data_IF_662040824045
#
_entry.id   IF_662040824045
#
_cell.length_a   1.000
_cell.length_b   1.000
_cell.length_c   1.000
_cell.angle_alpha   90.00
_cell.angle_beta   90.00
_cell.angle_gamma   90.00
#
_symmetry.space_group_name_H-M   'P 1'
#
loop_
_entity.id
_entity.type
_entity.pdbx_description
1 polymer ?
#
# COMPACT_ATOMS: atom_id res chain seq x y z
N UNK A 1 19.91 -45.44 1.90
CA UNK A 1 19.34 -44.60 1.53
C UNK A 1 19.10 -43.45 1.96
N UNK A 2 19.81 -42.79 0.94
CA UNK A 2 20.61 -41.48 1.54
C UNK A 2 21.06 -40.47 0.35
N UNK A 3 20.14 -40.49 -0.47
CA UNK A 3 20.07 -39.59 -1.96
C UNK A 3 19.63 -38.48 -2.09
N UNK A 4 18.43 -38.17 -2.04
CA UNK A 4 17.13 -37.65 -2.06
C UNK A 4 17.30 -35.94 -1.35
N UNK A 5 18.50 -35.53 -0.70
CA UNK A 5 17.89 -33.93 -0.33
C UNK A 5 18.37 -33.02 -0.66
N UNK A 6 19.67 -32.75 -1.96
CA UNK A 6 20.01 -32.28 -2.32
C UNK A 6 18.83 -31.48 -3.63
N UNK A 7 18.21 -32.44 -4.36
CA UNK A 7 16.96 -32.25 -5.33
C UNK A 7 15.30 -31.42 -4.67
N UNK A 8 15.31 -31.47 -3.46
CA UNK A 8 14.75 -31.32 -2.93
C UNK A 8 14.99 -29.57 -2.54
N UNK A 9 16.05 -29.54 -2.31
CA UNK A 9 16.60 -28.16 -1.50
C UNK A 9 16.59 -26.93 -2.68
N UNK A 10 16.94 -27.65 -3.54
CA UNK A 10 17.39 -26.89 -5.06
C UNK A 10 15.78 -26.34 -5.76
N UNK A 11 14.66 -27.25 -5.93
CA UNK A 11 13.71 -26.93 -5.88
C UNK A 11 12.97 -25.77 -5.94
N UNK A 12 13.08 -26.21 -3.98
CA UNK A 12 12.44 -25.18 -3.19
C UNK A 12 12.76 -23.67 -3.28
N UNK A 13 14.54 -23.52 -3.28
CA UNK A 13 14.79 -22.64 -3.42
C UNK A 13 14.55 -21.78 -5.35
N UNK A 14 14.59 -22.68 -6.03
CA UNK A 14 13.76 -21.87 -7.63
C UNK A 14 12.43 -21.97 -7.37
N UNK A 15 11.79 -22.70 -6.39
CA UNK A 15 10.59 -22.33 -6.20
C UNK A 15 9.93 -20.70 -5.60
N UNK A 16 10.71 -20.58 -4.53
CA UNK A 16 10.75 -19.23 -3.88
C UNK A 16 11.16 -18.21 -4.81
N UNK A 17 12.41 -18.11 -5.52
CA UNK A 17 13.02 -17.28 -6.56
C UNK A 17 12.09 -17.14 -7.59
N UNK A 18 11.07 -18.01 -7.87
CA UNK A 18 9.96 -17.17 -9.24
C UNK A 18 8.64 -16.81 -8.58
N UNK A 19 8.48 -17.09 -7.40
CA UNK A 19 7.39 -16.97 -6.30
C UNK A 19 7.54 -15.16 -6.31
N UNK A 20 9.02 -14.59 -5.70
CA UNK A 20 9.47 -13.35 -5.09
C UNK A 20 9.26 -12.33 -6.47
N UNK A 21 9.73 -13.38 -7.89
CA UNK A 21 9.89 -12.52 -9.21
C UNK A 21 8.23 -12.14 -9.69
N UNK A 22 7.86 -13.21 -9.69
CA UNK A 22 6.03 -12.59 -10.46
C UNK A 22 5.44 -12.31 -9.46
N UNK A 23 5.57 -11.87 -7.91
CA UNK A 23 4.91 -10.95 -6.72
C UNK A 23 5.30 -9.71 -7.18
N UNK A 24 6.67 -9.45 -7.33
CA UNK A 24 7.45 -8.18 -7.90
C UNK A 24 7.35 -7.53 -9.24
N UNK A 25 6.80 -8.52 -10.03
CA UNK A 25 6.26 -7.71 -11.55
C UNK A 25 4.65 -7.61 -11.39
N UNK A 26 3.98 -8.23 -10.58
CA UNK A 26 2.88 -8.14 -10.48
C UNK A 26 2.55 -6.76 -9.68
N UNK A 27 3.50 -6.10 -8.66
CA UNK A 27 3.41 -4.94 -7.67
C UNK A 27 3.64 -3.94 -8.83
N UNK A 28 4.88 -3.70 -9.92
CA UNK A 28 5.37 -2.82 -10.75
C UNK A 28 3.81 -2.87 -11.90
N UNK A 29 3.52 -3.49 -12.44
CA UNK A 29 2.48 -3.83 -13.39
C UNK A 29 0.85 -3.10 -13.11
N UNK A 30 0.74 -3.69 -11.62
CA UNK A 30 -0.17 -3.19 -10.87
C UNK A 30 -0.20 -1.44 -11.06
N UNK A 31 1.13 -1.08 -10.29
CA UNK A 31 1.12 0.92 -9.54
C UNK A 31 1.31 1.32 -11.27
N UNK A 32 1.76 0.97 -12.49
CA UNK A 32 2.24 1.67 -13.54
C UNK A 32 0.33 1.60 -14.40
N UNK A 33 -0.24 0.63 -14.00
CA UNK A 33 -1.40 0.46 -14.77
C UNK A 33 -2.50 1.84 -14.12
N UNK A 34 -2.26 1.54 -12.62
CA UNK A 34 -3.15 2.46 -11.84
C UNK A 34 -2.20 3.91 -12.05
N UNK A 35 -1.01 4.44 -12.22
CA UNK A 35 -0.33 5.39 -12.70
C UNK A 35 -0.85 5.75 -13.82
N UNK A 36 -1.28 4.62 -14.84
CA UNK A 36 -1.61 5.38 -16.28
C UNK A 36 -3.53 5.87 -16.23
N UNK A 37 -3.71 5.33 -15.62
CA UNK A 37 -5.21 5.25 -15.51
C UNK A 37 -5.66 6.59 -14.60
N UNK A 38 -4.81 6.81 -13.83
CA UNK A 38 -5.12 8.31 -13.38
C UNK A 38 -4.18 9.74 -14.17
N UNK A 39 -3.48 9.53 -14.86
CA UNK A 39 -3.12 9.95 -15.95
C UNK A 39 -4.44 10.26 -16.91
N UNK A 40 -4.75 9.17 -17.56
CA UNK A 40 -6.03 8.93 -18.20
C UNK A 40 -6.81 10.34 -18.10
N UNK A 41 -7.58 9.69 -16.54
CA UNK A 41 -8.98 10.47 -16.11
C UNK A 41 -8.68 11.92 -15.43
N UNK A 42 -7.75 12.53 -16.07
CA UNK A 42 -6.61 13.57 -15.84
C UNK A 42 -6.51 14.26 -14.12
N UNK A 43 -6.23 13.38 -14.05
CA UNK A 43 -5.50 13.52 -12.27
C UNK A 43 -3.91 13.16 -12.13
N UNK A 44 -2.74 13.78 -12.79
CA UNK A 44 -1.24 14.06 -13.04
C UNK A 44 -0.61 13.32 -11.91
N UNK A 45 -0.75 14.43 -10.52
CA UNK A 45 -0.02 14.39 -9.63
C UNK A 45 -0.04 13.16 -8.97
N UNK A 46 -1.71 12.42 -8.80
CA UNK A 46 -1.40 10.56 -8.56
C UNK A 46 -1.07 9.97 -9.42
N UNK A 47 -1.10 10.34 -10.97
CA UNK A 47 -0.53 9.72 -11.81
C UNK A 47 1.18 9.00 -11.38
N UNK A 48 1.37 10.38 -11.23
CA UNK A 48 2.76 10.32 -11.26
C UNK A 48 3.29 10.08 -9.65
N UNK A 49 2.97 9.77 -8.55
CA UNK A 49 2.98 9.44 -7.52
C UNK A 49 3.03 7.75 -7.70
N UNK A 50 2.36 6.78 -8.30
CA UNK A 50 2.23 5.68 -8.62
C UNK A 50 3.20 5.19 -9.29
N UNK A 51 3.53 6.04 -10.84
CA UNK A 51 4.56 5.51 -11.45
C UNK A 51 5.90 5.89 -10.41
N UNK A 52 5.95 6.98 -10.03
CA UNK A 52 7.54 6.79 -8.92
C UNK A 52 7.68 5.79 -8.05
N UNK A 53 6.62 5.00 -7.69
CA UNK A 53 6.22 4.09 -6.87
C UNK A 53 6.95 2.52 -7.60
N UNK A 54 6.33 2.67 -8.82
CA UNK A 54 7.00 1.22 -9.72
C UNK A 54 8.07 1.51 -10.31
N UNK A 55 8.72 3.13 -10.60
CA UNK A 55 10.08 3.15 -11.04
C UNK A 55 10.95 2.50 -9.65
N UNK A 56 10.98 3.08 -8.22
CA UNK A 56 11.05 2.80 -7.32
C UNK A 56 11.19 1.09 -6.94
N UNK A 57 10.40 0.27 -7.26
CA UNK A 57 9.96 -1.24 -7.39
C UNK A 57 11.35 -1.40 -8.43
N UNK A 58 11.11 -1.21 -9.57
CA UNK A 58 11.85 -1.55 -10.64
C UNK A 58 13.32 -1.31 -10.51
N UNK A 59 13.85 -0.19 -9.98
CA UNK A 59 15.18 -0.01 -9.99
C UNK A 59 15.72 -0.57 -8.34
N UNK A 60 14.82 -1.43 -7.46
CA UNK A 60 15.28 -2.03 -6.34
C UNK A 60 15.59 -3.61 -6.75
N UNK A 61 14.23 -3.94 -7.59
CA UNK A 61 14.74 -5.17 -8.43
C UNK A 61 15.90 -5.28 -9.20
N UNK A 62 16.69 -4.21 -9.69
CA UNK A 62 17.92 -4.03 -10.52
C UNK A 62 18.99 -4.38 -9.45
N UNK A 63 18.79 -3.79 -8.15
CA UNK A 63 19.55 -3.77 -7.19
C UNK A 63 20.49 -1.99 -7.39
N UNK A 64 19.84 -1.45 -8.03
CA UNK A 64 20.07 0.41 -7.88
C UNK A 64 19.75 0.67 -6.63
N UNK A 65 18.99 0.58 -6.01
CA UNK A 65 18.44 1.32 -4.83
C UNK A 65 19.21 0.67 -3.58
N UNK A 66 20.34 1.53 -2.93
CA UNK A 66 21.00 0.65 -1.87
C UNK A 66 20.33 1.43 -0.59
N UNK A 67 18.84 1.69 -0.04
CA UNK A 67 18.40 2.25 0.85
C UNK A 67 18.91 1.16 2.17
N UNK A 68 19.69 1.76 3.27
CA UNK A 68 19.94 1.03 4.35
C UNK A 68 18.70 1.64 5.34
N UNK A 69 17.88 0.43 5.81
CA UNK A 69 16.88 0.63 7.00
C UNK A 69 17.35 0.65 7.97
N UNK A 70 17.10 1.55 8.80
CA UNK A 70 17.21 2.43 9.99
C UNK A 70 16.97 1.37 10.82
N UNK A 71 18.24 0.76 11.43
CA UNK A 71 18.43 -0.23 12.57
C UNK A 71 18.31 0.48 13.86
N UNK A 72 16.76 0.06 14.50
CA UNK A 72 16.43 1.12 16.06
C UNK A 72 16.07 -0.33 16.73
N UNK A 73 16.55 -0.04 17.97
CA UNK A 73 16.57 -0.82 19.29
C UNK A 73 14.48 -0.79 19.28
N UNK A 74 14.06 -2.05 19.84
CA UNK A 74 12.35 -2.60 19.97
C UNK A 74 11.94 -1.74 20.61
N UNK A 75 12.54 -0.86 21.79
CA UNK A 75 11.69 0.27 22.47
C UNK A 75 11.29 1.03 21.57
N UNK A 76 12.99 1.67 21.61
CA UNK A 76 12.88 3.40 20.66
C UNK A 76 11.86 3.16 19.21
N UNK A 77 11.87 1.99 18.89
CA UNK A 77 11.15 1.62 17.43
C UNK A 77 9.24 1.76 18.17
N UNK A 78 8.95 1.56 19.17
CA UNK A 78 7.52 1.34 19.84
C UNK A 78 7.50 2.75 20.28
N UNK A 79 7.79 3.35 20.58
CA UNK A 79 7.99 5.20 21.28
C UNK A 79 7.79 5.72 20.13
N UNK A 80 8.46 5.71 18.94
CA UNK A 80 8.35 6.43 17.63
C UNK A 80 7.93 6.06 17.01
N UNK A 81 6.99 4.82 16.67
CA UNK A 81 6.03 4.34 15.62
C UNK A 81 5.12 5.08 16.75
N UNK A 82 4.57 5.13 17.68
CA UNK A 82 3.34 5.84 18.40
C UNK A 82 3.18 7.32 18.17
N UNK A 83 4.73 8.18 18.08
CA UNK A 83 4.95 9.47 17.62
C UNK A 83 4.58 10.01 16.56
N UNK A 84 5.16 8.86 15.40
CA UNK A 84 4.95 8.69 13.69
C UNK A 84 3.43 8.94 13.75
N UNK A 85 2.76 7.93 14.13
CA UNK A 85 1.53 7.87 14.45
C UNK A 85 0.44 8.92 14.50
N UNK A 86 1.19 9.60 16.13
CA UNK A 86 0.25 11.03 16.49
C UNK A 86 0.57 11.92 15.66
N UNK A 87 1.30 12.05 14.88
CA UNK A 87 2.08 13.30 14.47
C UNK A 87 1.09 12.84 13.03
N UNK A 88 1.12 11.70 12.26
CA UNK A 88 0.42 11.68 11.15
C UNK A 88 -1.13 11.48 11.36
N UNK A 89 -1.47 11.25 12.39
CA UNK A 89 -3.28 11.64 12.54
C UNK A 89 -3.16 13.11 12.72
N UNK A 90 -2.36 13.85 13.69
CA UNK A 90 -2.99 15.17 13.75
C UNK A 90 -2.76 16.11 12.48
N UNK A 91 -1.62 15.86 11.82
CA UNK A 91 -1.43 16.50 10.39
C UNK A 91 -2.58 16.16 9.38
N UNK A 92 -3.16 14.67 9.36
CA UNK A 92 -3.60 14.52 8.22
C UNK A 92 -5.49 14.71 8.97
N UNK A 93 -5.74 14.42 10.04
CA UNK A 93 -6.83 15.61 10.43
C UNK A 93 -6.99 16.63 10.40
N UNK A 94 -6.07 17.41 10.41
CA UNK A 94 -6.14 18.69 10.79
C UNK A 94 -5.24 19.91 9.19
N UNK A 95 -4.91 18.90 8.30
CA UNK A 95 -4.38 19.48 6.82
C UNK A 95 -5.95 19.80 6.06
N UNK A 96 -5.81 20.97 5.44
CA UNK A 96 -6.88 21.48 4.66
C UNK A 96 -7.20 20.67 3.54
N UNK A 97 -8.14 20.29 3.50
CA UNK A 97 -8.37 18.78 2.42
C UNK A 97 -8.68 19.88 0.77
N UNK A 98 -8.20 18.89 -0.16
CA UNK A 98 -8.25 19.54 -1.47
C UNK A 98 -7.43 20.73 -1.88
N UNK A 99 -6.35 20.80 -1.05
CA UNK A 99 -5.41 21.99 -1.19
C UNK A 99 -3.91 21.37 -1.70
N UNK A 100 -2.90 22.00 -2.17
CA UNK A 100 -1.40 21.34 -2.41
C UNK A 100 -1.06 21.40 -1.39
N UNK A 101 -1.10 21.91 0.03
CA UNK A 101 -0.55 21.91 1.40
C UNK A 101 -0.78 20.33 1.55
N UNK A 102 -1.86 19.84 1.62
CA UNK A 102 -2.20 18.16 1.60
C UNK A 102 -1.40 17.40 0.94
N UNK A 103 -1.22 17.65 -0.37
CA UNK A 103 -0.45 16.54 -1.28
C UNK A 103 1.32 17.26 -0.74
N UNK A 104 1.21 17.97 -0.51
CA UNK A 104 2.71 18.24 -0.17
C UNK A 104 3.33 17.38 1.37
N UNK A 105 2.68 17.45 2.17
CA UNK A 105 2.22 16.87 3.53
C UNK A 105 2.22 15.22 3.05
N UNK A 106 1.21 14.80 2.44
CA UNK A 106 1.19 13.26 2.14
C UNK A 106 2.47 13.34 1.77
N UNK A 107 3.19 13.62 0.34
CA UNK A 107 4.06 13.53 -0.59
C UNK A 107 5.45 13.63 0.50
N UNK A 108 5.43 14.44 1.50
CA UNK A 108 6.61 14.44 2.79
C UNK A 108 6.82 13.12 3.50
N UNK A 109 5.46 13.25 4.02
CA UNK A 109 5.11 12.09 4.96
C UNK A 109 5.59 10.84 3.97
N UNK A 110 5.22 10.14 2.96
CA UNK A 110 5.36 9.37 2.29
C UNK A 110 7.02 8.99 1.88
N UNK A 111 8.19 10.12 1.87
CA UNK A 111 9.43 9.98 1.60
C UNK A 111 9.80 9.99 2.64
N UNK A 112 9.72 10.16 3.88
CA UNK A 112 10.13 10.26 5.34
C UNK A 112 9.96 9.06 5.80
N UNK A 113 8.72 8.09 5.08
CA UNK A 113 8.49 6.56 6.16
C UNK A 113 9.16 5.59 4.64
N UNK A 114 9.81 6.11 3.74
CA UNK A 114 10.97 4.99 2.88
C UNK A 114 11.91 4.36 3.71
N UNK A 115 12.65 5.21 4.51
CA UNK A 115 13.70 4.65 5.03
C UNK A 115 13.15 3.56 6.14
N UNK A 116 12.19 3.90 6.77
CA UNK A 116 11.76 3.00 7.94
C UNK A 116 10.63 1.72 7.31
N UNK A 117 9.97 1.87 5.80
CA UNK A 117 9.44 0.63 5.70
C UNK A 117 10.17 -0.12 4.31
N UNK A 118 11.06 0.32 3.64
CA UNK A 118 11.90 -0.55 2.73
C UNK A 118 12.13 -1.56 3.09
N UNK A 119 11.58 -2.86 2.28
CA UNK A 119 11.45 -4.36 2.30
C UNK A 119 13.42 -4.71 3.11
N UNK A 120 13.15 -4.93 4.13
CA UNK A 120 14.42 -5.52 4.65
C UNK A 120 14.65 -6.66 3.50
N UNK A 121 15.96 -7.37 3.22
CA UNK A 121 15.98 -8.86 2.61
C UNK A 121 15.55 -9.71 3.86
N UNK A 122 14.69 -11.07 3.32
CA UNK A 122 13.88 -11.61 4.43
C UNK A 122 14.51 -12.37 5.43
N UNK A 123 14.70 -12.40 6.53
CA UNK A 123 15.28 -13.37 7.08
C UNK A 123 13.52 -14.28 7.05
N UNK A 124 14.20 -15.44 6.82
CA UNK A 124 13.28 -16.42 7.18
C UNK A 124 12.35 -16.17 8.61
N UNK A 125 11.13 -15.97 8.56
CA UNK A 125 10.55 -16.24 9.98
C UNK A 125 9.12 -17.31 9.76
N UNK A 126 9.21 -17.44 10.84
CA UNK A 126 8.57 -19.11 11.25
C UNK A 126 7.10 -18.78 10.77
N UNK A 127 6.80 -19.65 9.68
CA UNK A 127 5.28 -19.57 8.97
C UNK A 127 4.33 -19.26 9.24
N UNK A 128 3.86 -17.77 9.18
CA UNK A 128 2.50 -17.97 9.17
C UNK A 128 1.38 -18.97 8.80
N UNK A 129 0.16 -18.84 9.87
CA UNK A 129 -0.59 -20.53 9.55
C UNK A 129 -0.98 -19.65 7.45
N UNK A 130 -0.87 -20.85 6.59
CA UNK A 130 -0.49 -20.31 5.33
C UNK A 130 -2.05 -20.12 4.78
N UNK A 131 -3.23 -20.82 5.64
CA UNK A 131 -4.29 -20.32 5.23
C UNK A 131 -4.88 -19.44 5.63
N UNK A 132 -4.88 -18.98 7.09
CA UNK A 132 -5.55 -17.94 7.46
C UNK A 132 -4.63 -16.48 6.67
N UNK A 133 -3.20 -16.71 6.52
CA UNK A 133 -3.02 -15.23 5.44
C UNK A 133 -3.28 -15.87 3.64
N UNK A 134 -3.74 -17.04 3.11
CA UNK A 134 -4.28 -17.12 1.93
C UNK A 134 -5.78 -15.96 2.04
N UNK A 135 -6.62 -17.12 3.03
CA UNK A 135 -7.78 -16.42 2.87
C UNK A 135 -8.06 -14.84 3.24
N UNK A 136 -6.94 -14.31 4.20
CA UNK A 136 -7.22 -12.70 3.99
C UNK A 136 -6.70 -12.35 2.62
N UNK A 137 -5.50 -12.70 2.28
CA UNK A 137 -5.25 -11.77 0.41
C UNK A 137 -6.09 -12.21 -0.40
N UNK A 138 -7.35 -13.51 -0.56
CA UNK A 138 -8.25 -13.83 -1.15
C UNK A 138 -9.18 -12.92 -0.96
N UNK A 139 -9.79 -12.87 0.19
CA UNK A 139 -10.65 -11.63 0.47
C UNK A 139 -10.28 -10.13 0.52
N UNK A 140 -8.97 -9.66 0.79
CA UNK A 140 -8.93 -8.27 0.07
C UNK A 140 -8.63 -8.24 -0.97
N UNK A 141 -8.54 -8.83 -1.97
CA UNK A 141 -8.03 -8.99 -3.55
C UNK A 141 -9.24 -8.85 -4.36
N UNK A 142 -10.39 -9.84 -3.57
CA UNK A 142 -11.84 -9.63 -4.04
C UNK A 142 -12.41 -7.92 -3.65
N UNK A 143 -11.77 -7.43 -2.47
CA UNK A 143 -12.74 -6.14 -2.01
C UNK A 143 -11.92 -5.22 -3.08
N UNK A 144 -10.49 -5.22 -2.85
CA UNK A 144 -9.71 -4.45 -4.39
C UNK A 144 -10.47 -4.36 -5.88
N UNK A 145 -10.49 -5.86 -6.08
CA UNK A 145 -10.74 -5.99 -7.51
C UNK A 145 -12.30 -5.32 -8.04
N UNK A 146 -13.45 -5.81 -6.86
CA UNK A 146 -14.63 -5.17 -6.57
C UNK A 146 -14.54 -3.66 -6.73
N UNK A 147 -13.67 -3.03 -5.69
CA UNK A 147 -13.62 -1.64 -5.32
C UNK A 147 -13.31 -0.83 -6.93
N UNK A 148 -12.26 -1.36 -7.73
CA UNK A 148 -11.29 -1.08 -9.08
C UNK A 148 -12.99 -1.54 -9.94
N UNK A 149 -13.70 -2.18 -10.20
CA UNK A 149 -14.70 -2.18 -10.90
C UNK A 149 -15.31 -1.54 -10.48
N UNK A 150 -15.85 -0.98 -9.52
CA UNK A 150 -16.75 -0.10 -9.49
C UNK A 150 -16.36 1.31 -9.52
N UNK A 151 -14.98 1.66 -9.40
CA UNK A 151 -14.49 3.24 -9.63
C UNK A 151 -14.49 3.27 -11.42
N UNK A 152 -13.98 2.69 -12.03
CA UNK A 152 -13.83 2.29 -13.54
C UNK A 152 -15.49 2.61 -14.09
N UNK A 153 -16.41 1.71 -14.10
CA UNK A 153 -17.70 1.29 -13.76
C UNK A 153 -18.47 3.30 -13.73
N UNK A 154 -18.63 3.27 -12.72
CA UNK A 154 -18.63 4.87 -12.52
C UNK A 154 -18.23 6.03 -13.00
N UNK A 155 -16.85 5.67 -13.48
CA UNK A 155 -15.86 7.11 -14.07
C UNK A 155 -16.48 7.00 -15.69
N UNK A 156 -17.02 5.92 -16.59
CA UNK A 156 -17.66 5.76 -17.99
C UNK A 156 -18.40 6.31 -17.57
N UNK A 157 -19.48 5.21 -16.59
CA UNK A 157 -21.15 5.41 -16.88
C UNK A 157 -21.53 7.09 -16.91
N UNK A 158 -20.66 7.70 -15.70
CA UNK A 158 -20.79 9.16 -15.04
C UNK A 158 -20.85 10.42 -16.50
N UNK A 159 -20.07 9.67 -17.75
CA UNK A 159 -19.05 10.71 -18.81
C UNK A 159 -20.54 11.26 -19.83
N UNK A 160 -21.54 10.87 -19.78
CA UNK A 160 -22.42 11.36 -20.64
C UNK A 160 -23.24 12.40 -20.34
N UNK A 161 -23.03 12.81 -19.02
CA UNK A 161 -23.90 14.14 -18.75
C UNK A 161 -24.20 14.53 -17.36
N UNK A 162 -24.03 15.44 -16.91
CA UNK A 162 -23.80 15.68 -15.51
C UNK A 162 -24.83 14.98 -14.57
N UNK A 163 -26.17 14.70 -15.27
CA UNK A 163 -26.94 14.25 -14.39
C UNK A 163 -26.59 12.55 -14.36
N UNK A 164 -25.81 12.10 -15.24
CA UNK A 164 -25.25 10.67 -14.81
C UNK A 164 -23.96 10.41 -14.09
N UNK A 165 -23.74 11.82 -13.37
CA UNK A 165 -23.06 11.83 -12.25
C UNK A 165 -23.11 11.63 -11.26
N UNK A 166 -24.53 11.92 -10.29
CA UNK A 166 -25.07 11.62 -9.60
C UNK A 166 -26.16 10.66 -9.82
N UNK A 167 -26.15 9.76 -10.86
CA UNK A 167 -26.98 8.40 -10.87
C UNK A 167 -25.82 7.46 -10.24
N UNK A 168 -24.65 7.71 -10.88
CA UNK A 168 -23.29 6.38 -10.48
C UNK A 168 -22.54 7.32 -10.49
N UNK A 169 -22.51 7.39 -8.98
CA UNK A 169 -21.09 7.80 -8.35
C UNK A 169 -20.17 6.89 -7.50
N UNK A 170 -18.72 7.58 -7.92
CA UNK A 170 -18.08 6.73 -7.60
C UNK A 170 -17.94 6.15 -6.13
N UNK A 171 -16.85 5.32 -5.04
CA UNK A 171 -16.88 5.30 -4.42
C UNK A 171 -16.15 6.38 -3.71
N UNK A 172 -15.30 7.03 -4.01
CA UNK A 172 -14.16 8.35 -3.85
C UNK A 172 -15.65 9.25 -2.93
N UNK A 173 -16.95 9.48 -4.13
CA UNK A 173 -17.66 10.93 -3.42
C UNK A 173 -18.66 10.45 -2.59
N UNK A 174 -18.58 8.86 -2.78
CA UNK A 174 -19.58 8.57 -1.29
C UNK A 174 -19.33 8.80 0.27
N UNK A 175 -17.34 8.68 -0.08
CA UNK A 175 -16.76 8.16 1.45
C UNK A 175 -16.42 9.52 1.31
N UNK A 176 -16.49 10.92 0.75
CA UNK A 176 -16.17 11.97 1.05
C UNK A 176 -16.78 12.80 2.16
N UNK A 177 -18.02 12.69 1.68
CA UNK A 177 -18.89 13.52 3.37
C UNK A 177 -17.91 13.15 5.04
N UNK A 178 -17.55 11.81 5.13
CA UNK A 178 -16.67 11.63 5.97
C UNK A 178 -15.62 11.88 6.13
N UNK A 179 -15.08 11.97 4.87
CA UNK A 179 -13.68 12.95 4.99
C UNK A 179 -13.62 14.26 5.55
N UNK A 180 -14.44 14.59 4.28
CA UNK A 180 -14.70 16.01 4.62
C UNK A 180 -15.04 16.64 6.27
N UNK A 181 -15.63 15.56 7.17
CA UNK A 181 -15.92 15.76 9.08
C UNK A 181 -14.51 15.49 9.06
N UNK A 182 -14.09 16.81 9.86
CA UNK A 182 -12.78 16.89 10.78
C UNK A 182 -12.73 15.48 11.75
N UNK A 183 -14.05 14.90 12.15
CA UNK A 183 -13.99 14.20 13.24
C UNK A 183 -14.16 12.74 12.60
N UNK A 184 -15.37 12.87 11.93
CA UNK A 184 -14.83 10.96 10.96
C UNK A 184 -13.80 11.01 10.36
N UNK A 185 -12.66 11.79 9.32
CA UNK A 185 -12.05 11.87 9.31
C UNK A 185 -10.39 11.21 10.60
N UNK A 186 -10.37 12.15 11.52
CA UNK A 186 -9.83 11.62 12.36
C UNK A 186 -10.05 10.22 13.22
N UNK A 187 -10.90 9.51 12.96
CA UNK A 187 -11.87 8.48 13.48
C UNK A 187 -11.16 7.46 12.24
N UNK A 188 -11.65 7.72 11.15
CA UNK A 188 -11.07 6.82 10.00
C UNK A 188 -9.77 6.72 10.34
N UNK A 189 -8.60 7.90 10.32
CA UNK A 189 -7.02 7.45 10.09
C UNK A 189 -6.83 7.03 11.25
N UNK A 190 -7.65 7.24 12.26
CA UNK A 190 -7.07 6.42 13.75
C UNK A 190 -7.17 5.31 13.25
N UNK A 191 -8.60 4.54 12.93
CA UNK A 191 -8.81 2.89 13.08
C UNK A 191 -8.00 3.03 12.32
N UNK A 192 -7.40 3.21 10.52
CA UNK A 192 -6.41 2.95 9.88
C UNK A 192 -4.96 2.84 10.60
N UNK A 193 -4.42 3.73 11.23
CA UNK A 193 -3.22 3.55 11.93
C UNK A 193 -3.15 2.24 12.74
N UNK A 194 -4.10 2.16 13.78
CA UNK A 194 -3.97 1.42 14.67
C UNK A 194 -4.13 -0.16 13.76
N UNK A 195 -5.09 -0.10 13.12
CA UNK A 195 -5.39 -1.20 12.30
C UNK A 195 -3.72 -1.61 11.79
N UNK A 196 -3.05 -0.82 11.06
CA UNK A 196 -1.82 -1.02 10.54
C UNK A 196 -1.21 -1.38 11.56
N UNK A 197 -0.77 -0.78 12.55
CA UNK A 197 0.29 -1.12 13.59
C UNK A 197 -0.19 -2.43 14.53
N UNK A 198 -1.33 -3.03 14.60
CA UNK A 198 -1.88 -4.41 15.01
C UNK A 198 -1.36 -5.41 13.90
N UNK A 199 -1.51 -5.02 12.94
CA UNK A 199 -1.27 -6.48 11.52
C UNK A 199 0.09 -6.60 11.43
N UNK A 200 1.06 -5.56 11.37
CA UNK A 200 2.55 -5.55 11.88
C UNK A 200 3.21 -6.10 12.44
N UNK A 201 2.29 -6.06 14.07
CA UNK A 201 2.81 -6.80 15.26
C UNK A 201 2.73 -7.62 15.27
N UNK A 202 1.36 -8.40 15.00
CA UNK A 202 1.13 -9.30 14.58
C UNK A 202 2.10 -10.36 13.85
N UNK A 203 2.07 -9.99 13.02
CA UNK A 203 2.97 -10.55 11.55
C UNK A 203 4.72 -10.67 12.08
N UNK A 204 4.92 -9.31 12.91
CA UNK A 204 6.64 -9.90 13.73
C UNK A 204 6.29 -10.38 14.49
N UNK A 205 5.59 -10.76 15.75
CA UNK A 205 5.56 -11.27 17.20
C UNK A 205 5.38 -12.73 17.35
N UNK A 206 5.91 -13.60 15.63
CA UNK A 206 5.99 -14.96 16.01
C UNK A 206 7.60 -15.13 15.24
#
# INVERSE_FOLDING_TARGET
MATDRPAESERAAQTGTRSATITRAAWIAILSLTGAFHLFRGAPVDGLIFFAGALGLALDAFGWLRIRPLDRERTARRLLSWILMAVLLLVLALAPLYGGVESVVVVAIGVALIPVVWPQPAVPTPRARPDAVRRAAFAWSVIAVVGCAWEIGAYFMSRPSPAAEFAFPPLSDLVDPFIASPIARAVLIAIWLVGGYALIRRGRSR
#
